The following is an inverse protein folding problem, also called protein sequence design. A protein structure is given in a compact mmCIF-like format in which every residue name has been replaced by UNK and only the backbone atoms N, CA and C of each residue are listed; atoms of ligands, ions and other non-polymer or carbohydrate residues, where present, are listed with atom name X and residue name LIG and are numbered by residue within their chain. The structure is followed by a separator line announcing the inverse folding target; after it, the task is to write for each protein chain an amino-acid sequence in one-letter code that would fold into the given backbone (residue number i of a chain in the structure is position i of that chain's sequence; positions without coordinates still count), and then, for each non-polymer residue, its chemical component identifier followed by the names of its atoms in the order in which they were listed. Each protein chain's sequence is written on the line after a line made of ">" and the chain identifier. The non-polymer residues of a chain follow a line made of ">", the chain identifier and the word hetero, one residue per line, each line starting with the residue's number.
data_IF_362843724873
#
_entry.id   IF_362843724873
#
_cell.length_a   1.000
_cell.length_b   1.000
_cell.length_c   1.000
_cell.angle_alpha   90.00
_cell.angle_beta   90.00
_cell.angle_gamma   90.00
#
_symmetry.space_group_name_H-M   'P 1'
#
loop_
_entity.id
_entity.type
_entity.pdbx_description
1 polymer ?
#
# COMPACT_ATOMS: atom_id res chain seq x y z
N UNK A 1 -9.74 12.76 -11.67
CA UNK A 1 -9.10 11.47 -10.63
C UNK A 1 -9.54 10.57 -10.20
N UNK A 2 -8.53 9.27 -9.97
CA UNK A 2 -9.12 7.90 -9.63
C UNK A 2 -9.39 8.45 -7.94
N UNK A 3 -10.59 8.50 -7.43
CA UNK A 3 -11.21 8.90 -6.39
C UNK A 3 -10.54 7.76 -5.22
N UNK A 4 -10.32 6.30 -5.87
CA UNK A 4 -9.71 5.13 -4.89
C UNK A 4 -8.25 4.97 -4.53
N UNK A 5 -7.66 5.74 -5.90
CA UNK A 5 -6.43 5.62 -5.92
C UNK A 5 -6.07 5.75 -4.02
N UNK A 6 -4.41 4.81 -3.61
CA UNK A 6 -3.73 5.38 -2.68
C UNK A 6 -2.47 5.06 -2.83
N UNK A 7 -1.61 5.79 -1.90
CA UNK A 7 0.06 5.79 -2.17
C UNK A 7 -0.23 5.03 -0.55
N UNK A 8 1.00 3.89 -0.01
CA UNK A 8 0.45 3.86 1.22
C UNK A 8 2.83 2.86 1.03
N UNK A 9 2.88 2.88 2.32
CA UNK A 9 4.27 2.65 2.49
C UNK A 9 4.09 1.40 3.38
N UNK A 10 5.58 -0.29 3.17
CA UNK A 10 5.50 -0.98 3.81
C UNK A 10 6.21 -0.99 4.85
N UNK A 11 5.47 -0.78 6.51
CA UNK A 11 6.36 -0.60 8.07
C UNK A 11 6.74 -1.90 8.34
N UNK A 12 6.17 -3.20 7.67
CA UNK A 12 6.65 -4.62 8.43
C UNK A 12 6.50 -5.49 7.06
N UNK A 13 7.72 -6.30 7.29
CA UNK A 13 7.68 -7.36 5.89
C UNK A 13 6.52 -8.44 5.93
N UNK A 14 5.62 -8.85 5.14
CA UNK A 14 5.03 -10.00 5.24
C UNK A 14 5.69 -11.10 4.92
N UNK A 15 4.74 -12.24 5.92
CA UNK A 15 5.50 -13.24 6.00
C UNK A 15 4.81 -13.87 4.61
N UNK A 16 5.60 -15.45 4.41
CA UNK A 16 5.31 -16.08 2.82
C UNK A 16 3.77 -16.69 2.85
N UNK A 17 3.57 -16.75 3.60
CA UNK A 17 1.93 -17.44 4.42
C UNK A 17 0.58 -16.62 4.15
N UNK A 18 1.06 -15.06 4.48
CA UNK A 18 0.05 -13.87 3.59
C UNK A 18 -0.51 -13.79 1.89
N UNK A 19 0.82 -14.08 1.09
CA UNK A 19 0.45 -14.26 -0.29
C UNK A 19 1.10 -13.18 -0.66
N UNK A 20 1.31 -11.98 0.03
CA UNK A 20 1.67 -10.30 0.14
C UNK A 20 3.34 -10.56 -0.47
N UNK A 21 3.74 -11.34 -1.25
CA UNK A 21 5.38 -11.45 -2.45
C UNK A 21 5.69 -9.74 -3.02
N UNK A 22 7.26 -9.47 -2.43
CA UNK A 22 7.63 -8.41 -3.10
C UNK A 22 7.47 -7.10 -2.54
N UNK A 23 6.60 -7.17 -1.60
CA UNK A 23 6.88 -5.99 -0.61
C UNK A 23 8.48 -5.60 0.02
N UNK A 24 8.64 -4.54 -0.01
CA UNK A 24 9.85 -4.31 1.05
C UNK A 24 9.52 -3.02 1.46
N UNK A 25 10.68 -3.44 2.78
CA UNK A 25 9.83 -2.47 3.87
C UNK A 25 10.35 -1.21 3.41
N UNK A 26 10.02 -0.08 3.96
CA UNK A 26 10.02 1.37 3.76
C UNK A 26 9.97 1.23 2.58
N UNK A 27 9.29 1.05 1.11
CA UNK A 27 9.32 1.47 0.00
C UNK A 27 7.32 1.75 0.14
N UNK A 28 7.28 2.63 -0.95
CA UNK A 28 6.30 3.38 -1.17
C UNK A 28 5.44 2.78 -2.33
N UNK A 29 3.91 2.23 -2.48
CA UNK A 29 3.59 1.84 -3.90
C UNK A 29 1.99 2.54 -3.61
N UNK A 30 1.61 2.16 -4.49
CA UNK A 30 0.29 2.59 -5.17
C UNK A 30 -0.50 1.35 -5.34
N UNK A 31 -1.92 1.55 -4.21
CA UNK A 31 -3.07 0.57 -5.14
C UNK A 31 -3.91 1.59 -4.84
N UNK A 32 -5.89 0.73 -4.54
CA UNK A 32 -7.02 1.02 -4.52
C UNK A 32 -7.35 1.12 -2.73
N UNK A 33 -8.04 1.47 -2.54
CA UNK A 33 -8.96 1.45 -1.44
C UNK A 33 -10.43 1.82 -2.00
N UNK A 34 -11.47 1.05 -1.21
CA UNK A 34 -12.92 0.76 -1.59
C UNK A 34 -13.29 -0.55 -0.80
N UNK A 35 -14.13 0.41 0.48
CA UNK A 35 -15.28 0.00 1.27
C UNK A 35 -14.53 -0.67 2.06
N UNK A 36 -13.35 -0.64 2.69
CA UNK A 36 -12.48 -0.86 3.77
C UNK A 36 -11.87 -2.49 3.30
N UNK A 37 -11.66 -2.21 1.32
CA UNK A 37 -10.85 -3.01 1.29
C UNK A 37 -9.58 -2.38 0.24
N UNK A 38 -8.84 -2.84 0.51
CA UNK A 38 -7.17 -2.60 -0.44
C UNK A 38 -7.01 -3.35 -1.44
N UNK A 39 -6.87 -3.08 -2.76
CA UNK A 39 -6.75 -3.62 -3.72
C UNK A 39 -4.76 -2.89 -3.97
N UNK A 40 -4.11 -3.82 -3.65
CA UNK A 40 -2.50 -3.30 -3.61
C UNK A 40 -1.53 -4.71 -4.60
N UNK A 41 -0.50 -3.83 -5.28
CA UNK A 41 0.48 -4.89 -5.78
C UNK A 41 1.90 -4.54 -5.68
N UNK A 42 3.11 -5.00 -5.48
CA UNK A 42 4.42 -4.48 -5.24
C UNK A 42 4.90 -3.59 -6.44
N UNK A 43 4.42 -3.82 -7.62
CA UNK A 43 4.54 -3.27 -9.23
C UNK A 43 2.86 -3.06 -9.36
N UNK A 44 2.76 -1.87 -9.30
CA UNK A 44 0.93 -1.29 -9.97
C UNK A 44 1.44 -1.02 -11.41
N UNK A 45 0.07 -1.07 -12.27
CA UNK A 45 0.64 -1.30 -13.52
C UNK A 45 1.21 -1.94 -13.97
N UNK A 46 2.05 -2.94 -13.83
CA UNK A 46 3.19 -3.96 -14.13
C UNK A 46 2.74 -5.48 -15.15
N UNK A 47 1.28 -5.09 -15.11
CA UNK A 47 0.23 -6.46 -15.21
C UNK A 47 0.46 -7.56 -14.45
N UNK A 48 1.20 -7.63 -13.38
CA UNK A 48 1.00 -8.83 -11.94
C UNK A 48 -0.63 -8.71 -11.49
N UNK A 49 -0.86 -9.75 -11.02
CA UNK A 49 -1.73 -9.64 -10.53
C UNK A 49 -1.90 -8.75 -9.49
N UNK A 50 -3.47 -8.14 -8.85
CA UNK A 50 -3.13 -7.09 -8.00
C UNK A 50 -4.04 -7.91 -6.64
N UNK A 51 -3.99 -7.55 -5.72
CA UNK A 51 -3.95 -8.35 -4.15
C UNK A 51 -5.43 -8.02 -3.37
N UNK A 52 -6.61 -7.83 -3.38
CA UNK A 52 -7.14 -7.55 -2.48
C UNK A 52 -7.31 -8.22 -1.15
N UNK A 53 -7.13 -7.10 -0.48
CA UNK A 53 -6.61 -7.37 1.15
C UNK A 53 -7.85 -6.85 2.41
N UNK A 54 -8.25 -7.34 3.28
CA UNK A 54 -9.10 -6.84 4.41
C UNK A 54 -7.98 -5.12 5.15
N UNK A 55 -8.82 -4.37 5.68
CA UNK A 55 -8.80 -3.71 6.19
C UNK A 55 -7.18 -3.60 7.09
N UNK A 56 -7.76 -4.59 8.15
CA UNK A 56 -6.87 -5.24 9.22
C UNK A 56 -5.69 -6.14 9.02
N UNK A 57 -5.71 -6.83 7.55
CA UNK A 57 -4.66 -7.19 7.13
C UNK A 57 -3.26 -5.91 6.60
N UNK A 58 -4.32 -5.16 6.01
CA UNK A 58 -3.78 -3.73 5.13
C UNK A 58 -2.76 -3.56 6.64
N UNK A 59 -3.24 -2.44 7.35
CA UNK A 59 -3.17 -1.94 8.63
C UNK A 59 -2.16 -2.92 9.63
N UNK A 60 -2.19 -4.41 9.62
CA UNK A 60 -0.50 -4.60 9.63
C UNK A 60 0.68 -4.79 9.25
N UNK A 61 0.62 -4.71 8.06
CA UNK A 61 2.28 -4.53 7.13
C UNK A 61 2.14 -2.96 6.53
N UNK A 62 0.92 -2.45 5.97
CA UNK A 62 0.61 -1.18 5.35
C UNK A 62 0.31 0.06 5.83
N UNK A 63 0.68 1.07 5.62
CA UNK A 63 0.82 2.29 6.28
C UNK A 63 0.06 3.26 5.07
N UNK A 64 -1.08 4.18 5.21
CA UNK A 64 -1.45 5.20 4.19
C UNK A 64 -0.67 6.62 4.42
N UNK A 65 -0.03 6.63 3.21
CA UNK A 65 0.66 7.83 2.82
C UNK A 65 -0.89 8.93 2.59
N UNK A 66 -0.51 10.01 3.94
CA UNK A 66 -1.81 11.18 3.60
C UNK A 66 -0.66 12.49 3.12
N UNK A 67 -1.51 12.74 1.66
CA UNK A 67 -0.92 13.69 0.84
C UNK A 67 -0.16 15.00 1.54
N UNK A 68 -0.28 15.16 3.07
CA UNK A 68 -0.39 15.96 3.49
C UNK A 68 1.26 16.45 4.78
N UNK A 69 1.94 15.51 4.01
CA UNK A 69 3.31 14.97 4.82
C UNK A 69 4.35 15.03 3.95
N UNK A 70 3.69 16.70 3.10
CA UNK A 70 4.78 17.32 2.22
C UNK A 70 5.31 18.20 2.38
N UNK A 71 4.83 19.10 3.67
CA UNK A 71 5.33 20.27 4.32
C UNK A 71 5.59 20.12 5.56
N UNK A 72 6.59 19.79 6.19
CA UNK A 72 7.92 20.34 7.09
C UNK A 72 8.89 20.02 6.89
N UNK A 73 10.13 20.70 7.38
CA UNK A 73 11.21 20.55 6.50
C UNK A 73 11.88 20.31 5.11
N UNK A 74 12.52 21.62 4.60
CA UNK A 74 13.67 22.17 5.24
C UNK A 74 13.28 23.93 4.93
N UNK A 75 13.35 24.29 6.18
CA UNK A 75 13.85 25.74 6.10
C UNK A 75 15.72 25.68 5.39
#
# INVERSE_FOLDING_TARGET
>A
MDRYRINFVCNKLPDQKTGLNGFKLGENYEGRSYNGLFEINAKWGSGVESKLISKSLFEEYFELVQENQYVKNSA
#
